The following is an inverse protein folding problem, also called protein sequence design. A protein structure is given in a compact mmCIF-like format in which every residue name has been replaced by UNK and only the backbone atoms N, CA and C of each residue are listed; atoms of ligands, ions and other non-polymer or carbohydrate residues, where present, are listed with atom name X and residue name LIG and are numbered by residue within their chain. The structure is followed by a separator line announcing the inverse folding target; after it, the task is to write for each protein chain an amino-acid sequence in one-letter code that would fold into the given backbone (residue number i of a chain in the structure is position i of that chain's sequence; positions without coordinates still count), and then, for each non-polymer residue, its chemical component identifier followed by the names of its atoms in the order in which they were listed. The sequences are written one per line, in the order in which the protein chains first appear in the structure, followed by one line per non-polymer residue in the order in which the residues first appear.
data_IF_271164876004
#
_entry.id   IF_271164876004
#
_cell.length_a   1.000
_cell.length_b   1.000
_cell.length_c   1.000
_cell.angle_alpha   90.00
_cell.angle_beta   90.00
_cell.angle_gamma   90.00
#
_symmetry.space_group_name_H-M   'P 1'
#
loop_
_entity.id
_entity.type
_entity.pdbx_description
1 polymer ?
#
# COMPACT_ATOMS: atom_id res chain seq x y z
N UNK A 1 -117.77 44.80 38.11
CA UNK A 1 -118.54 43.49 39.43
C UNK A 1 -116.79 43.47 40.14
N UNK A 2 -116.95 43.84 41.59
CA UNK A 2 -116.25 43.37 42.49
C UNK A 2 -116.16 42.20 42.76
N UNK A 3 -115.48 40.84 43.77
CA UNK A 3 -114.23 41.48 44.59
C UNK A 3 -112.91 41.21 43.79
N UNK A 4 -111.57 40.87 44.70
CA UNK A 4 -111.29 40.68 46.05
C UNK A 4 -109.92 40.93 45.82
N UNK A 5 -109.48 40.45 46.71
CA UNK A 5 -107.95 40.06 47.48
C UNK A 5 -107.56 38.86 48.10
N UNK A 6 -105.84 38.52 48.59
CA UNK A 6 -105.10 39.01 48.72
C UNK A 6 -103.21 37.60 48.82
N UNK A 7 -102.57 38.14 49.26
CA UNK A 7 -101.55 37.31 49.17
C UNK A 7 -100.29 37.51 48.01
N UNK A 8 -99.21 37.97 48.39
CA UNK A 8 -98.21 38.03 49.39
C UNK A 8 -97.17 36.62 49.81
N UNK A 9 -95.68 36.51 49.96
CA UNK A 9 -95.04 35.76 49.95
C UNK A 9 -94.56 34.56 48.91
N UNK A 10 -94.21 35.14 47.82
CA UNK A 10 -93.29 34.24 47.28
C UNK A 10 -91.61 34.90 46.26
N UNK A 11 -91.30 36.06 47.33
CA UNK A 11 -89.91 36.94 46.75
C UNK A 11 -88.71 36.19 46.78
N UNK A 12 -88.67 35.96 47.90
CA UNK A 12 -87.09 35.33 48.15
C UNK A 12 -86.16 34.20 47.31
N UNK A 13 -86.69 33.79 46.32
CA UNK A 13 -85.76 33.10 45.73
C UNK A 13 -85.02 33.54 44.90
N UNK A 14 -85.33 34.53 44.56
CA UNK A 14 -85.27 35.15 43.50
C UNK A 14 -83.53 36.21 43.68
N UNK A 15 -83.55 36.96 44.27
CA UNK A 15 -82.59 37.27 45.24
C UNK A 15 -81.27 37.06 45.92
N UNK A 16 -81.47 35.98 45.68
CA UNK A 16 -80.13 34.65 46.24
C UNK A 16 -79.62 34.53 44.36
N UNK A 17 -80.39 34.45 43.28
CA UNK A 17 -80.17 33.98 42.29
C UNK A 17 -79.02 35.30 41.32
N UNK A 18 -79.77 36.71 41.59
CA UNK A 18 -78.75 37.77 41.77
C UNK A 18 -77.83 37.95 42.01
N UNK A 19 -77.66 37.64 43.51
CA UNK A 19 -76.01 37.79 44.05
C UNK A 19 -75.17 37.03 43.85
N UNK A 20 -75.36 35.85 43.17
CA UNK A 20 -74.58 34.73 42.56
C UNK A 20 -74.55 35.10 41.17
N UNK A 21 -74.83 35.71 40.63
CA UNK A 21 -74.27 36.32 38.98
C UNK A 21 -73.39 38.04 39.11
N UNK A 22 -74.01 38.34 40.25
CA UNK A 22 -72.81 39.51 40.49
C UNK A 22 -71.41 39.24 41.58
N UNK A 23 -71.11 37.72 41.59
CA UNK A 23 -69.81 37.37 41.94
C UNK A 23 -69.45 37.06 40.90
N UNK A 24 -69.55 36.95 39.23
CA UNK A 24 -69.27 36.12 38.22
C UNK A 24 -68.65 37.31 37.44
N UNK A 25 -68.08 38.13 37.61
CA UNK A 25 -67.43 39.32 36.22
C UNK A 25 -66.45 39.93 37.20
N UNK A 26 -65.07 39.53 37.36
CA UNK A 26 -64.48 40.13 37.44
C UNK A 26 -63.60 40.14 36.22
N UNK A 27 -63.70 41.84 35.64
CA UNK A 27 -62.77 42.23 34.30
C UNK A 27 -61.51 43.10 34.79
N UNK A 28 -60.54 41.85 34.87
CA UNK A 28 -59.12 42.60 34.90
C UNK A 28 -58.56 42.51 33.84
N UNK A 29 -58.43 43.81 33.90
CA UNK A 29 -57.83 44.69 32.81
C UNK A 29 -56.67 43.94 32.34
N UNK A 30 -56.26 43.89 31.08
CA UNK A 30 -55.09 43.11 30.25
C UNK A 30 -54.48 44.17 30.01
N UNK A 31 -53.16 44.23 30.58
CA UNK A 31 -52.07 44.87 31.12
C UNK A 31 -51.22 44.28 29.59
N UNK A 32 -50.06 45.01 28.66
CA UNK A 32 -49.67 44.86 27.80
C UNK A 32 -48.31 43.94 28.57
N UNK A 33 -48.25 42.42 29.01
CA UNK A 33 -47.10 41.41 29.34
C UNK A 33 -46.14 41.27 28.29
N UNK A 34 -45.34 42.48 28.34
CA UNK A 34 -44.04 42.53 27.38
C UNK A 34 -43.08 40.86 27.62
N UNK A 35 -43.53 39.62 27.71
CA UNK A 35 -43.27 38.45 27.73
C UNK A 35 -41.56 38.97 27.31
N UNK A 36 -40.99 38.21 28.89
CA UNK A 36 -39.49 38.33 28.92
C UNK A 36 -38.45 37.59 28.11
N UNK A 37 -38.28 38.04 27.14
CA UNK A 37 -37.00 36.78 25.76
C UNK A 37 -36.46 35.70 26.73
N UNK A 38 -37.11 34.67 25.80
CA UNK A 38 -36.54 33.42 26.88
C UNK A 38 -35.40 33.14 26.49
N UNK A 39 -34.60 32.93 27.65
CA UNK A 39 -33.02 32.79 27.94
C UNK A 39 -32.63 31.56 27.30
N UNK A 40 -31.63 31.60 25.86
CA UNK A 40 -31.17 30.60 25.47
C UNK A 40 -29.91 30.51 24.89
N UNK A 41 -29.51 29.24 25.59
CA UNK A 41 -27.70 29.29 25.01
C UNK A 41 -27.72 29.23 24.36
N UNK A 42 -26.17 29.78 23.62
CA UNK A 42 -25.59 30.30 22.59
C UNK A 42 -24.38 29.83 22.53
N UNK A 43 -23.28 29.08 21.49
CA UNK A 43 -22.17 28.40 21.53
C UNK A 43 -21.71 29.23 19.99
N UNK A 44 -20.34 30.05 19.69
CA UNK A 44 -20.19 30.34 18.73
C UNK A 44 -19.38 29.45 18.34
N UNK A 45 -19.30 28.64 17.52
CA UNK A 45 -18.32 27.78 16.84
C UNK A 45 -17.63 28.32 15.71
N UNK A 46 -16.50 27.79 15.82
CA UNK A 46 -15.22 28.48 15.22
C UNK A 46 -14.68 27.43 14.42
N UNK A 47 -14.54 28.00 12.97
CA UNK A 47 -13.91 26.91 11.55
C UNK A 47 -12.48 26.59 12.71
N UNK A 48 -12.05 25.47 11.96
CA UNK A 48 -10.61 25.05 12.40
C UNK A 48 -10.57 23.53 11.88
N UNK A 49 -8.97 23.72 11.26
CA UNK A 49 -8.48 22.64 10.56
C UNK A 49 -8.78 21.43 11.61
N UNK A 50 -9.17 20.73 11.03
CA UNK A 50 -9.38 18.81 11.96
C UNK A 50 -8.64 18.18 11.31
N UNK A 51 -7.74 17.80 11.89
CA UNK A 51 -6.76 16.68 11.24
C UNK A 51 -7.55 15.28 11.39
N UNK A 52 -8.53 14.61 10.29
CA UNK A 52 -8.85 13.65 10.51
C UNK A 52 -7.92 12.28 10.18
N UNK A 53 -7.72 11.64 11.08
CA UNK A 53 -6.68 10.46 11.04
C UNK A 53 -7.26 9.09 11.10
N UNK A 54 -6.72 8.09 10.51
CA UNK A 54 -7.39 6.71 10.27
C UNK A 54 -5.91 5.60 10.37
N UNK A 55 -6.04 5.03 11.00
CA UNK A 55 -4.94 3.88 11.49
C UNK A 55 -5.31 2.51 10.66
N UNK A 56 -4.38 2.02 10.01
CA UNK A 56 -4.61 1.16 9.08
C UNK A 56 -3.14 -0.15 8.64
N UNK A 57 -3.31 -1.21 8.70
CA UNK A 57 -2.90 -2.29 8.68
C UNK A 57 -1.69 -2.33 7.28
N UNK A 58 -0.78 -1.61 7.52
CA UNK A 58 0.73 -1.32 6.66
C UNK A 58 1.54 -2.42 6.77
N UNK A 59 2.12 -3.25 5.28
CA UNK A 59 3.72 -4.30 5.64
C UNK A 59 4.32 -3.39 4.90
N UNK A 60 5.96 -3.36 5.35
CA UNK A 60 7.00 -2.31 4.68
C UNK A 60 7.39 -4.13 3.63
N UNK A 61 7.82 -3.52 2.83
CA UNK A 61 8.84 -4.28 1.71
C UNK A 61 10.05 -4.20 1.35
N UNK A 62 11.19 -4.16 1.44
CA UNK A 62 12.47 -4.05 0.59
C UNK A 62 12.36 -3.46 -0.78
N UNK A 63 12.47 -2.32 -1.14
CA UNK A 63 12.50 -1.89 -2.20
C UNK A 63 13.43 -2.55 -3.49
N UNK A 64 14.04 -3.66 -3.06
CA UNK A 64 14.56 -4.37 -4.33
C UNK A 64 14.86 -5.83 -3.25
N UNK A 65 14.77 -6.87 -3.63
CA UNK A 65 14.78 -8.34 -3.41
C UNK A 65 15.98 -8.87 -4.58
N UNK A 66 16.46 -9.86 -4.11
CA UNK A 66 17.58 -10.49 -5.17
C UNK A 66 17.67 -11.99 -4.27
N UNK A 67 16.91 -12.74 -4.95
CA UNK A 67 17.01 -14.54 -4.79
C UNK A 67 18.60 -14.99 -5.58
N UNK A 68 19.57 -15.06 -4.96
CA UNK A 68 20.55 -15.87 -4.96
C UNK A 68 20.63 -17.04 -5.41
N UNK A 69 20.26 -17.86 -6.68
CA UNK A 69 20.73 -19.01 -6.91
C UNK A 69 21.53 -19.56 -7.43
N UNK A 70 21.81 -20.73 -7.11
CA UNK A 70 23.39 -21.32 -7.84
C UNK A 70 22.85 -21.52 -9.27
N UNK A 71 23.80 -21.48 -11.14
CA UNK A 71 23.49 -21.31 -12.05
C UNK A 71 23.92 -23.00 -12.70
N UNK A 72 24.34 -23.63 -11.73
CA UNK A 72 24.87 -24.84 -12.15
C UNK A 72 24.56 -25.92 -10.81
N UNK A 73 24.36 -27.31 -10.85
CA UNK A 73 24.50 -28.23 -9.83
C UNK A 73 26.13 -28.51 -9.73
N UNK A 74 26.20 -28.88 -7.79
CA UNK A 74 27.17 -29.24 -7.64
C UNK A 74 27.18 -28.88 -6.06
N UNK A 75 28.42 -29.97 -5.22
CA UNK A 75 28.22 -29.42 -3.73
C UNK A 75 29.14 -28.39 -3.20
N UNK A 76 28.15 -27.72 -2.27
CA UNK A 76 28.79 -26.78 -1.79
C UNK A 76 29.92 -26.78 -0.96
N UNK A 77 31.02 -26.74 -0.99
CA UNK A 77 32.30 -26.79 -0.20
C UNK A 77 32.40 -25.62 0.41
N UNK A 78 31.92 -24.85 0.63
CA UNK A 78 32.28 -22.83 1.65
C UNK A 78 31.21 -22.34 1.50
N UNK A 79 30.73 -21.47 2.27
CA UNK A 79 30.01 -20.20 2.52
C UNK A 79 31.27 -19.25 2.88
N UNK A 80 31.57 -18.49 2.05
CA UNK A 80 32.29 -16.80 2.15
C UNK A 80 32.19 -16.29 2.80
N UNK A 81 30.73 -15.88 3.18
CA UNK A 81 30.38 -14.82 3.98
C UNK A 81 29.27 -14.84 5.63
N UNK A 82 29.23 -13.63 5.98
CA UNK A 82 28.55 -14.52 7.81
C UNK A 82 27.22 -13.77 6.96
N UNK A 83 25.86 -14.81 7.82
CA UNK A 83 24.49 -14.08 7.47
C UNK A 83 24.36 -13.37 8.70
N UNK A 84 23.73 -12.17 8.00
CA UNK A 84 23.45 -11.16 8.28
C UNK A 84 24.50 -10.26 8.18
N UNK A 85 25.39 -10.10 7.27
CA UNK A 85 26.49 -9.62 7.33
C UNK A 85 26.17 -8.94 5.84
N UNK A 86 26.53 -7.22 5.11
CA UNK A 86 26.31 -6.58 4.09
C UNK A 86 27.35 -7.52 2.86
N UNK A 87 27.10 -7.18 1.79
CA UNK A 87 27.74 -8.18 0.45
C UNK A 87 27.74 -7.02 -0.32
N UNK A 88 28.82 -7.06 -1.41
CA UNK A 88 29.06 -6.39 -2.58
C UNK A 88 29.12 -6.65 -4.05
N UNK A 89 28.93 -6.19 -4.61
CA UNK A 89 28.69 -6.91 -5.59
C UNK A 89 29.93 -7.39 -6.39
N UNK A 90 29.99 -8.45 -6.72
CA UNK A 90 31.34 -9.60 -7.30
C UNK A 90 31.67 -10.21 -5.85
N UNK A 91 31.20 -10.12 -4.86
CA UNK A 91 31.43 -10.86 -3.83
C UNK A 91 31.39 -12.37 -3.68
N UNK A 92 32.33 -13.17 -2.91
CA UNK A 92 32.27 -14.68 -2.98
C UNK A 92 31.51 -15.17 -2.46
N UNK A 93 30.12 -15.52 -2.93
CA UNK A 93 29.08 -15.85 -1.83
C UNK A 93 29.41 -17.60 -1.17
N UNK A 94 29.57 -18.43 -2.20
CA UNK A 94 29.63 -19.96 -2.22
C UNK A 94 30.92 -19.85 -2.99
N UNK A 95 31.17 -21.54 -2.48
CA UNK A 95 31.96 -22.07 -3.15
C UNK A 95 31.37 -23.45 -3.90
N UNK A 96 30.89 -23.63 -5.05
CA UNK A 96 30.40 -24.71 -5.56
C UNK A 96 31.46 -25.69 -5.82
N UNK A 97 31.76 -27.29 -5.79
CA UNK A 97 32.38 -28.01 -6.21
C UNK A 97 33.31 -27.70 -7.24
N UNK A 98 34.67 -27.13 -7.70
CA UNK A 98 34.80 -27.03 -9.19
C UNK A 98 35.55 -28.28 -9.90
N UNK A 99 35.02 -29.33 -9.37
CA UNK A 99 35.56 -30.66 -10.00
C UNK A 99 35.85 -31.47 -11.34
N UNK A 100 34.02 -31.34 -11.73
CA UNK A 100 33.93 -31.44 -13.12
C UNK A 100 33.97 -30.20 -13.64
N UNK A 101 33.38 -29.34 -13.35
CA UNK A 101 33.58 -27.70 -14.62
C UNK A 101 34.94 -28.02 -14.55
N UNK A 102 36.12 -28.05 -13.97
CA UNK A 102 37.54 -28.12 -14.25
C UNK A 102 38.23 -29.06 -14.87
N UNK A 103 37.87 -30.23 -15.10
CA UNK A 103 38.04 -31.44 -15.98
C UNK A 103 36.94 -31.21 -17.08
N UNK A 104 36.15 -30.73 -17.58
CA UNK A 104 35.72 -30.33 -18.81
C UNK A 104 36.50 -28.77 -19.56
N UNK A 105 36.70 -27.81 -18.54
CA UNK A 105 37.68 -26.74 -18.79
C UNK A 105 38.94 -27.17 -19.48
N UNK A 106 39.68 -28.13 -18.73
CA UNK A 106 41.03 -28.79 -19.11
C UNK A 106 41.05 -29.09 -19.96
N UNK A 107 39.63 -30.57 -20.50
CA UNK A 107 39.48 -31.26 -21.54
C UNK A 107 39.28 -29.79 -22.74
N UNK A 108 38.46 -28.90 -22.84
CA UNK A 108 38.29 -28.25 -24.13
C UNK A 108 39.80 -27.36 -23.73
N UNK A 109 40.40 -27.23 -23.43
CA UNK A 109 42.01 -26.31 -22.99
C UNK A 109 42.74 -27.39 -24.04
N UNK A 110 42.58 -28.54 -23.71
CA UNK A 110 43.47 -29.50 -24.53
C UNK A 110 43.18 -29.82 -26.22
N UNK A 111 41.84 -29.65 -26.17
CA UNK A 111 41.02 -29.67 -27.44
C UNK A 111 41.86 -28.39 -28.41
N UNK A 112 41.59 -27.47 -28.10
CA UNK A 112 41.88 -25.90 -28.28
C UNK A 112 43.74 -25.76 -28.48
N UNK A 113 44.50 -26.60 -27.75
CA UNK A 113 45.81 -26.91 -27.95
C UNK A 113 46.39 -27.43 -28.90
N UNK A 114 45.22 -28.65 -29.21
CA UNK A 114 45.86 -30.03 -30.01
C UNK A 114 45.35 -29.44 -31.58
N UNK A 115 44.66 -28.25 -31.93
CA UNK A 115 43.98 -27.54 -32.88
C UNK A 115 44.90 -26.63 -33.35
N UNK A 116 45.38 -25.82 -32.43
CA UNK A 116 46.46 -24.93 -32.66
C UNK A 116 47.24 -25.41 -33.50
N UNK A 117 48.00 -26.57 -32.54
CA UNK A 117 49.44 -27.97 -32.96
C UNK A 117 49.16 -27.79 -34.50
N UNK A 118 47.68 -28.64 -34.93
CA UNK A 118 47.42 -29.06 -36.01
C UNK A 118 47.42 -27.44 -37.09
N UNK A 119 46.61 -26.73 -36.80
CA UNK A 119 46.86 -25.01 -37.68
C UNK A 119 48.55 -24.65 -37.70
N UNK A 120 49.26 -25.37 -36.84
CA UNK A 120 50.69 -24.42 -37.12
C UNK A 120 51.52 -25.51 -38.03
N UNK A 121 51.07 -26.54 -37.63
CA UNK A 121 51.54 -27.93 -38.46
C UNK A 121 51.20 -27.46 -40.36
N UNK A 122 50.09 -27.34 -40.58
CA UNK A 122 49.56 -27.63 -41.63
C UNK A 122 50.11 -26.24 -42.05
N UNK A 123 50.27 -24.82 -41.45
CA UNK A 123 50.97 -23.64 -41.99
C UNK A 123 52.87 -23.82 -42.25
N UNK A 124 53.27 -24.51 -41.22
CA UNK A 124 54.30 -24.86 -42.12
C UNK A 124 54.79 -25.97 -43.13
N UNK A 125 54.17 -26.59 -43.68
CA UNK A 125 53.36 -27.84 -44.52
C UNK A 125 53.22 -26.59 -45.54
N UNK A 126 52.35 -25.65 -45.54
CA UNK A 126 51.79 -24.79 -47.03
C UNK A 126 52.73 -23.61 -47.38
N UNK A 127 54.11 -23.69 -46.57
CA UNK A 127 55.05 -22.12 -46.37
C UNK A 127 56.07 -23.31 -46.71
N UNK A 128 56.12 -24.66 -46.96
CA UNK A 128 57.34 -25.31 -47.30
C UNK A 128 56.88 -26.01 -48.52
N UNK A 129 55.45 -25.75 -49.27
CA UNK A 129 54.89 -26.36 -50.55
C UNK A 129 55.34 -24.87 -51.28
N UNK A 130 54.51 -24.10 -51.21
CA UNK A 130 55.22 -22.26 -51.82
C UNK A 130 56.65 -22.48 -51.96
N UNK A 131 57.03 -22.80 -51.19
CA UNK A 131 58.98 -23.08 -50.99
C UNK A 131 59.14 -23.93 -52.59
N UNK A 132 58.88 -25.15 -52.11
CA UNK A 132 59.29 -26.34 -53.09
C UNK A 132 58.31 -26.40 -54.58
N UNK A 133 57.23 -25.73 -54.46
CA UNK A 133 56.74 -24.88 -56.05
C UNK A 133 57.29 -24.41 -56.89
N UNK A 134 58.29 -23.11 -56.15
CA UNK A 134 58.64 -22.30 -57.01
C UNK A 134 59.87 -22.57 -57.62
N UNK A 135 60.71 -23.37 -57.02
CA UNK A 135 61.62 -24.59 -57.62
C UNK A 135 61.23 -25.47 -58.62
N UNK A 136 60.00 -25.49 -59.09
CA UNK A 136 59.65 -26.76 -59.35
C UNK A 136 59.94 -28.12 -59.23
N UNK A 137 60.03 -28.50 -57.72
CA UNK A 137 60.36 -29.82 -57.14
C UNK A 137 59.63 -30.45 -56.59
N UNK A 138 58.18 -30.17 -56.65
CA UNK A 138 57.07 -30.78 -56.47
C UNK A 138 55.70 -30.61 -57.57
N UNK A 139 54.72 -31.57 -57.36
CA UNK A 139 53.86 -30.85 -58.47
C UNK A 139 52.81 -29.68 -57.62
N UNK A 140 52.10 -28.85 -58.95
CA UNK A 140 51.01 -28.02 -58.18
C UNK A 140 50.19 -28.05 -58.13
N UNK A 141 49.70 -29.40 -57.86
CA UNK A 141 48.29 -30.15 -57.40
C UNK A 141 48.70 -30.67 -55.90
N UNK A 142 49.58 -30.48 -55.83
CA UNK A 142 49.84 -30.91 -54.30
C UNK A 142 49.53 -29.12 -52.98
N UNK A 143 48.94 -28.43 -53.42
CA UNK A 143 48.94 -27.26 -53.32
C UNK A 143 47.04 -27.25 -52.72
#
# INVERSE_FOLDING_TARGET
MFPSSPARLRLLPLAAVVLLLAACGDEQAAEDAQMPAPNVSVETVQVQALAISSELSGRIQAPRIAEVRARVAGVVLKREYREGSDVKQGDVLFRIDPAPFKADYDSARATLAKAEATRYQAKLQDERYAELIAINAVSRQDR
#
